data_IF_912698535571
#
_entry.id   IF_912698535571
#
_cell.length_a   1.000
_cell.length_b   1.000
_cell.length_c   1.000
_cell.angle_alpha   90.00
_cell.angle_beta   90.00
_cell.angle_gamma   90.00
#
_symmetry.space_group_name_H-M   'P 1'
#
loop_
_entity.id
_entity.type
_entity.pdbx_description
1 polymer ?
#
# COMPACT_ATOMS: atom_id res chain seq x y z
N UNK A 1 21.80 56.59 -11.47
CA UNK A 1 21.51 55.75 -10.36
C UNK A 1 20.59 54.89 -10.15
N UNK A 2 19.44 55.41 -11.40
CA UNK A 2 18.13 54.50 -11.94
C UNK A 2 18.90 53.67 -12.50
N UNK A 3 19.68 53.44 -13.51
CA UNK A 3 20.49 52.29 -14.46
C UNK A 3 21.31 51.52 -13.28
N UNK A 4 21.58 51.69 -12.93
CA UNK A 4 22.60 50.71 -11.51
C UNK A 4 21.67 50.01 -10.46
N UNK A 5 20.47 51.01 -10.24
CA UNK A 5 19.58 49.86 -9.17
C UNK A 5 18.86 49.18 -9.96
N UNK A 6 18.60 49.10 -11.27
CA UNK A 6 17.69 48.42 -12.04
C UNK A 6 19.09 47.22 -12.71
N UNK A 7 20.25 47.75 -12.72
CA UNK A 7 21.22 46.40 -13.20
C UNK A 7 21.31 45.85 -12.17
N UNK A 8 21.45 45.78 -10.96
CA UNK A 8 21.65 45.13 -9.52
C UNK A 8 20.33 44.45 -9.28
N UNK A 9 19.31 44.82 -9.35
CA UNK A 9 17.96 44.42 -9.76
C UNK A 9 17.93 43.14 -10.49
N UNK A 10 17.87 43.60 -11.49
CA UNK A 10 18.22 42.46 -12.78
C UNK A 10 19.11 41.07 -12.38
N UNK A 11 20.27 41.33 -11.61
CA UNK A 11 21.04 40.67 -11.33
C UNK A 11 21.17 40.20 -10.37
N UNK A 12 20.07 40.15 -9.51
CA UNK A 12 19.67 39.76 -8.15
C UNK A 12 18.54 38.64 -8.64
N UNK A 13 17.55 38.84 -9.42
CA UNK A 13 16.57 38.16 -9.98
C UNK A 13 17.30 36.78 -10.86
N UNK A 14 18.17 37.29 -11.83
CA UNK A 14 19.07 36.18 -12.46
C UNK A 14 19.65 35.17 -11.19
N UNK A 15 20.53 35.68 -10.16
CA UNK A 15 20.81 34.52 -9.75
C UNK A 15 19.71 34.19 -9.07
N UNK A 16 18.51 34.58 -8.54
CA UNK A 16 17.52 33.62 -7.94
C UNK A 16 16.77 32.98 -8.89
N UNK A 17 16.77 33.08 -10.03
CA UNK A 17 16.69 32.10 -11.11
C UNK A 17 17.70 30.55 -11.59
N UNK A 18 18.93 31.33 -11.37
CA UNK A 18 19.95 29.98 -11.50
C UNK A 18 20.02 29.04 -10.23
N UNK A 19 19.46 29.60 -9.13
CA UNK A 19 19.67 29.21 -7.39
C UNK A 19 18.19 28.04 -7.55
N UNK A 20 16.82 28.38 -8.12
CA UNK A 20 15.65 27.67 -8.32
C UNK A 20 15.90 26.88 -9.26
N UNK A 21 16.71 26.76 -10.57
CA UNK A 21 16.88 25.92 -11.88
C UNK A 21 17.90 25.13 -10.60
N UNK A 22 18.75 25.33 -10.19
CA UNK A 22 19.79 24.21 -9.75
C UNK A 22 18.98 23.47 -8.42
N UNK A 23 18.29 23.98 -7.51
CA UNK A 23 17.14 23.70 -6.75
C UNK A 23 16.58 22.18 -7.54
N UNK A 24 16.17 23.00 -8.24
CA UNK A 24 15.07 21.75 -9.02
C UNK A 24 15.97 20.52 -9.71
N UNK A 25 17.01 21.20 -10.07
CA UNK A 25 17.79 19.73 -11.04
C UNK A 25 18.71 18.83 -9.39
N UNK A 26 18.84 19.16 -8.50
CA UNK A 26 19.14 18.35 -7.55
C UNK A 26 18.08 18.02 -6.64
N UNK A 27 16.76 18.35 -6.51
CA UNK A 27 15.85 17.91 -6.26
C UNK A 27 14.65 16.85 -7.12
N UNK A 28 15.05 16.82 -8.51
CA UNK A 28 14.95 15.50 -9.32
C UNK A 28 14.98 14.41 -8.83
N UNK A 29 16.60 14.03 -9.12
CA UNK A 29 16.88 12.55 -8.64
C UNK A 29 16.41 12.47 -7.09
N UNK A 30 16.09 13.49 -6.55
CA UNK A 30 15.70 12.98 -5.25
C UNK A 30 14.54 12.61 -4.75
N UNK A 31 13.57 13.23 -5.92
CA UNK A 31 12.45 12.49 -5.97
C UNK A 31 11.63 11.30 -6.49
N UNK A 32 12.63 11.32 -8.06
CA UNK A 32 12.97 10.01 -8.80
C UNK A 32 13.48 8.82 -7.42
N UNK A 33 14.04 9.38 -6.56
CA UNK A 33 14.67 8.13 -6.09
C UNK A 33 13.70 7.59 -4.64
N UNK A 34 12.71 8.39 -3.84
CA UNK A 34 11.74 8.76 -3.19
C UNK A 34 10.39 7.69 -4.25
N UNK A 35 10.58 7.90 -5.18
CA UNK A 35 9.27 6.69 -5.90
C UNK A 35 9.60 6.28 -6.27
N UNK A 36 10.55 5.51 -6.22
CA UNK A 36 11.41 3.99 -6.92
C UNK A 36 11.03 3.54 -5.14
N UNK A 37 11.85 3.97 -4.50
CA UNK A 37 11.81 3.79 -2.88
C UNK A 37 10.39 3.47 -2.06
N UNK A 38 9.84 4.25 -2.87
CA UNK A 38 8.36 3.80 -2.38
C UNK A 38 7.25 2.78 -3.21
N UNK A 39 7.42 2.86 -4.37
CA UNK A 39 6.88 2.08 -4.86
C UNK A 39 7.68 0.20 -4.88
N UNK A 40 8.83 0.49 -4.50
CA UNK A 40 9.40 -1.06 -4.00
C UNK A 40 8.77 -1.25 -2.79
N UNK A 41 8.67 -0.39 -1.81
CA UNK A 41 7.83 -0.86 -0.39
C UNK A 41 6.61 -1.50 -0.57
N UNK A 42 6.01 -0.40 -1.61
CA UNK A 42 3.73 -0.96 -1.86
C UNK A 42 4.46 -1.94 -2.20
N UNK A 43 5.09 -2.73 -3.31
CA UNK A 43 5.30 -3.98 -4.16
C UNK A 43 5.31 -4.92 -2.92
N UNK A 44 6.41 -4.73 -2.23
CA UNK A 44 7.01 -5.93 -0.93
C UNK A 44 5.40 -6.03 0.19
N UNK A 45 5.08 -4.74 0.46
CA UNK A 45 3.58 -4.76 1.51
C UNK A 45 2.71 -5.70 0.71
N UNK A 46 2.68 -5.34 -0.28
CA UNK A 46 1.27 -5.77 -1.43
C UNK A 46 1.67 -7.60 -1.60
N UNK A 47 2.55 -7.93 -2.04
CA UNK A 47 3.07 -9.41 -1.95
C UNK A 47 3.34 -9.86 -0.84
N UNK A 48 3.39 -9.32 0.53
CA UNK A 48 3.60 -10.15 1.42
C UNK A 48 1.78 -10.28 2.27
N UNK A 49 0.97 -9.11 2.12
CA UNK A 49 -0.39 -9.19 2.32
C UNK A 49 -0.68 -10.67 1.29
N UNK A 50 -0.75 -10.37 0.26
CA UNK A 50 -1.20 -11.33 -0.68
C UNK A 50 -0.80 -12.69 -0.80
N UNK A 51 0.25 -13.08 -0.12
CA UNK A 51 0.86 -14.27 0.62
C UNK A 51 0.02 -14.56 2.01
N UNK A 52 -0.16 -13.90 2.51
CA UNK A 52 -0.87 -13.97 3.67
C UNK A 52 -2.37 -14.74 3.56
N UNK A 53 -2.92 -13.32 2.93
CA UNK A 53 -4.22 -14.22 2.36
C UNK A 53 -4.29 -15.35 1.18
N UNK A 54 -3.27 -15.76 0.79
CA UNK A 54 -3.58 -16.55 -0.27
C UNK A 54 -3.40 -18.18 0.55
N UNK A 55 -2.30 -17.99 2.23
CA UNK A 55 -2.33 -19.61 3.12
C UNK A 55 -3.80 -19.84 3.33
N UNK A 56 -4.33 -17.97 4.01
CA UNK A 56 -5.83 -18.42 4.66
C UNK A 56 -6.64 -19.37 3.66
N UNK A 57 -6.45 -18.94 2.22
CA UNK A 57 -7.79 -19.04 1.16
C UNK A 57 -7.26 -21.03 1.44
N UNK A 58 -6.10 -21.21 0.66
CA UNK A 58 -5.31 -22.42 0.72
C UNK A 58 -6.33 -23.32 1.81
N UNK A 59 -6.22 -22.96 3.64
CA UNK A 59 -6.54 -23.47 4.18
C UNK A 59 -8.32 -23.68 4.10
N UNK A 60 -8.95 -23.09 3.33
CA UNK A 60 -10.58 -23.05 3.01
C UNK A 60 -10.62 -23.84 2.01
N UNK A 61 -10.08 -23.42 0.84
CA UNK A 61 -9.48 -24.93 0.16
C UNK A 61 -9.52 -26.17 0.34
N UNK A 62 -8.62 -26.26 1.16
CA UNK A 62 -8.50 -27.71 1.48
C UNK A 62 -9.16 -28.47 2.98
N UNK A 63 -10.08 -27.75 3.49
CA UNK A 63 -10.99 -28.33 4.13
C UNK A 63 -12.16 -28.40 3.63
N UNK A 64 -12.71 -27.23 2.15
CA UNK A 64 -13.72 -27.70 1.23
C UNK A 64 -13.72 -29.35 0.36
N UNK A 65 -12.09 -29.66 0.41
CA UNK A 65 -11.77 -30.86 -0.55
C UNK A 65 -11.58 -31.91 0.14
N UNK A 66 -11.60 -31.96 1.78
CA UNK A 66 -11.93 -32.84 2.94
C UNK A 66 -13.29 -32.94 3.25
N UNK A 67 -14.31 -32.08 2.79
CA UNK A 67 -15.75 -32.00 2.84
C UNK A 67 -16.04 -31.77 3.96
N UNK A 68 -15.09 -31.15 5.04
CA UNK A 68 -15.44 -30.49 6.14
C UNK A 68 -16.54 -29.07 6.55
N UNK A 69 -17.60 -29.05 7.74
CA UNK A 69 -18.36 -28.46 7.71
C UNK A 69 -18.19 -26.93 7.48
N UNK A 70 -16.90 -27.02 8.97
CA UNK A 70 -16.13 -25.69 9.30
C UNK A 70 -14.76 -25.63 9.25
N UNK A 71 -14.45 -24.39 8.59
CA UNK A 71 -12.92 -23.94 8.80
C UNK A 71 -12.95 -22.70 9.80
N UNK A 72 -11.18 -22.66 10.42
CA UNK A 72 -11.08 -21.66 11.37
C UNK A 72 -9.73 -20.88 10.62
N UNK A 73 -9.74 -19.25 9.87
CA UNK A 73 -9.41 -18.87 9.39
C UNK A 73 -8.36 -17.69 9.94
N UNK A 74 -7.04 -16.98 10.06
CA UNK A 74 -6.93 -15.95 10.94
C UNK A 74 -6.96 -14.85 10.19
N UNK A 75 -7.26 -13.87 11.09
CA UNK A 75 -7.34 -12.71 10.11
C UNK A 75 -5.91 -11.82 9.77
N UNK A 76 -6.13 -11.09 7.96
CA UNK A 76 -4.97 -10.99 7.72
C UNK A 76 -4.86 -8.90 8.20
N UNK A 77 -3.80 -8.50 8.54
CA UNK A 77 -3.76 -7.32 8.95
C UNK A 77 -3.30 -6.83 7.92
N UNK A 78 -3.37 -4.81 7.56
CA UNK A 78 -2.96 -4.34 6.59
C UNK A 78 -1.53 -3.84 7.31
N UNK A 79 -0.68 -4.23 6.53
CA UNK A 79 0.65 -4.00 6.70
C UNK A 79 1.13 -2.50 6.26
N UNK A 80 0.81 -1.67 5.14
CA UNK A 80 0.77 -0.84 4.72
C UNK A 80 -0.87 -0.03 3.99
N UNK A 81 -0.67 1.53 3.87
CA UNK A 81 -1.76 2.35 3.48
C UNK A 81 -2.23 1.78 1.98
N UNK A 82 -1.25 0.61 1.93
CA UNK A 82 -1.90 0.22 0.19
C UNK A 82 -2.44 -1.14 0.03
N UNK A 83 -2.79 -1.87 1.60
CA UNK A 83 -3.15 -3.42 1.82
C UNK A 83 -4.31 -2.64 2.94
N UNK A 84 -5.46 -3.37 2.95
CA UNK A 84 -6.71 -3.66 3.83
C UNK A 84 -6.65 -4.97 4.48
N UNK A 85 -6.98 -4.49 5.83
CA UNK A 85 -7.27 -5.12 6.44
C UNK A 85 -8.38 -5.89 6.66
N UNK A 86 -8.27 -7.77 6.58
CA UNK A 86 -9.21 -8.78 6.43
C UNK A 86 -9.49 -9.14 7.54
N UNK A 87 -9.99 -8.76 8.31
CA UNK A 87 -10.71 -8.90 9.74
C UNK A 87 -11.94 -9.93 9.59
N UNK A 88 -11.48 -11.51 10.76
CA UNK A 88 -12.32 -12.60 10.49
C UNK A 88 -13.10 -12.57 11.96
N UNK A 89 -13.97 -12.35 12.08
CA UNK A 89 -15.06 -12.52 13.37
C UNK A 89 -15.09 -14.14 13.99
N UNK A 90 -15.15 -13.79 15.22
CA UNK A 90 -15.58 -15.51 15.80
C UNK A 90 -17.05 -16.49 14.49
N UNK A 91 -18.08 -14.99 14.63
CA UNK A 91 -19.35 -15.59 13.95
C UNK A 91 -18.77 -15.73 13.05
N UNK A 92 -19.68 -16.97 12.42
CA UNK A 92 -19.92 -17.22 10.74
C UNK A 92 -20.88 -16.84 10.10
N UNK A 93 -21.34 -15.91 10.84
CA UNK A 93 -22.35 -15.04 9.98
C UNK A 93 -22.39 -13.53 10.13
N UNK A 94 -21.26 -12.97 10.73
CA UNK A 94 -21.25 -11.49 10.93
C UNK A 94 -20.01 -11.70 9.55
N UNK A 95 -19.98 -10.68 8.82
CA UNK A 95 -19.12 -10.06 7.80
C UNK A 95 -17.81 -9.56 8.21
N UNK A 96 -16.91 -10.55 7.27
CA UNK A 96 -17.07 -11.18 5.88
C UNK A 96 -17.10 -12.48 5.88
N UNK A 97 -17.15 -13.30 6.93
CA UNK A 97 -17.04 -14.83 6.82
C UNK A 97 -18.78 -15.08 5.97
N UNK A 98 -19.26 -14.62 6.38
CA UNK A 98 -21.16 -15.05 5.94
C UNK A 98 -20.42 -14.91 4.29
N UNK A 99 -19.41 -14.23 3.74
CA UNK A 99 -19.85 -13.82 2.16
C UNK A 99 -18.76 -15.16 1.86
N UNK A 100 -17.63 -15.09 2.57
CA UNK A 100 -16.46 -16.32 2.73
C UNK A 100 -17.60 -17.94 2.47
N UNK A 101 -18.19 -18.09 3.46
CA UNK A 101 -19.07 -19.52 3.59
C UNK A 101 -19.94 -19.37 2.18
N UNK A 102 -20.62 -18.45 2.02
CA UNK A 102 -21.53 -18.48 1.05
C UNK A 102 -21.11 -19.15 -0.45
N UNK A 103 -19.57 -17.87 -0.30
CA UNK A 103 -18.50 -18.96 -1.70
C UNK A 103 -18.29 -20.12 -1.41
N UNK A 104 -17.86 -20.34 -0.61
CA UNK A 104 -17.01 -22.05 -0.19
C UNK A 104 -17.68 -23.00 -0.27
N UNK A 105 -19.08 -22.32 0.59
CA UNK A 105 -20.24 -23.73 0.53
C UNK A 105 -19.57 -24.34 2.28
N UNK A 106 -18.39 -23.72 3.13
CA UNK A 106 -18.12 -24.49 4.29
C UNK A 106 -18.45 -23.04 5.44
N UNK A 107 -18.78 -23.27 6.38
CA UNK A 107 -18.20 -22.29 7.47
C UNK A 107 -17.56 -21.74 7.91
N UNK A 108 -16.97 -20.71 7.41
CA UNK A 108 -15.89 -19.89 7.53
C UNK A 108 -16.04 -18.70 9.25
N UNK A 109 -15.07 -19.03 9.89
CA UNK A 109 -14.88 -18.40 11.26
C UNK A 109 -13.05 -17.75 11.79
N UNK A 110 -13.60 -16.82 12.30
CA UNK A 110 -12.09 -16.34 12.91
C UNK A 110 -11.98 -16.80 14.29
N UNK A 111 -10.73 -16.71 14.55
CA UNK A 111 -10.24 -16.69 16.01
C UNK A 111 -10.52 -15.59 16.96
#
# INVERSE_FOLDING_TARGET
LVLAALATLVGDIDTHVRALDAAKLCALPFVVFLLIYSGHQAVRDVSAHEAAWNAQLSKIEQAVGCGEASVKIESVESRSRFTMSIQVEPDAQAWPNSTLSKWFGVAVYGE
#
